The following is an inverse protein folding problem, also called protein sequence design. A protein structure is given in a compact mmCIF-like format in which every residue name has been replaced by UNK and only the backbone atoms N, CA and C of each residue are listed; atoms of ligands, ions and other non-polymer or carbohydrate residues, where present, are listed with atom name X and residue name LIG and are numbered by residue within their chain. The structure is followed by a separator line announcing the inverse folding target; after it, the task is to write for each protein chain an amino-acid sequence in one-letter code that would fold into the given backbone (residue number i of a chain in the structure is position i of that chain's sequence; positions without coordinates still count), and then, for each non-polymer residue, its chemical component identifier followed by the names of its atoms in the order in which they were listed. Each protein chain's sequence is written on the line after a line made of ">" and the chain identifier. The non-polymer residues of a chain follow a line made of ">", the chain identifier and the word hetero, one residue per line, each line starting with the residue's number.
data_IF_556050641384
#
_entry.id   IF_556050641384
#
_cell.length_a   1.000
_cell.length_b   1.000
_cell.length_c   1.000
_cell.angle_alpha   90.00
_cell.angle_beta   90.00
_cell.angle_gamma   90.00
#
_symmetry.space_group_name_H-M   'P 1'
#
loop_
_entity.id
_entity.type
_entity.pdbx_description
1 polymer ?
#
# COMPACT_ATOMS: atom_id res chain seq x y z
N UNK A 1 28.61 -21.31 16.80
CA UNK A 1 28.71 -19.67 16.95
C UNK A 1 27.41 -19.74 16.18
N UNK A 2 26.29 -18.71 16.63
CA UNK A 2 25.23 -18.90 16.01
C UNK A 2 25.30 -17.14 15.63
N UNK A 3 25.46 -17.04 14.20
CA UNK A 3 25.23 -16.17 13.97
C UNK A 3 23.82 -15.40 14.06
N UNK A 4 23.45 -14.82 15.01
CA UNK A 4 22.02 -13.54 14.88
C UNK A 4 22.53 -12.66 13.32
N UNK A 5 21.82 -12.70 12.47
CA UNK A 5 20.82 -12.32 11.71
C UNK A 5 20.44 -11.26 12.55
N UNK A 6 21.09 -10.03 12.90
CA UNK A 6 20.39 -9.25 13.62
C UNK A 6 18.97 -8.62 12.55
N UNK A 7 18.05 -9.14 12.15
CA UNK A 7 17.02 -8.49 11.40
C UNK A 7 16.50 -7.25 11.77
N UNK A 8 17.00 -6.17 10.95
CA UNK A 8 16.26 -5.15 10.81
C UNK A 8 15.13 -4.79 11.09
N UNK A 9 14.42 -4.83 12.15
CA UNK A 9 12.98 -4.95 12.25
C UNK A 9 12.72 -3.12 11.92
N UNK A 10 12.29 -3.32 10.62
CA UNK A 10 11.83 -1.81 9.87
C UNK A 10 10.73 -1.17 10.89
N UNK A 11 10.35 -0.28 11.39
CA UNK A 11 8.91 0.23 11.65
C UNK A 11 8.37 1.66 11.46
N UNK A 12 10.00 1.91 10.51
CA UNK A 12 9.29 3.63 10.37
C UNK A 12 8.82 3.53 8.54
N UNK A 13 7.96 3.72 7.97
CA UNK A 13 7.25 3.37 6.84
C UNK A 13 8.01 4.54 5.81
N UNK A 14 8.69 5.40 5.76
CA UNK A 14 10.10 5.87 5.12
C UNK A 14 11.25 5.30 4.95
N UNK A 15 11.55 4.59 6.26
CA UNK A 15 12.82 3.69 5.74
C UNK A 15 12.65 2.23 4.98
N UNK A 16 11.35 1.84 5.15
CA UNK A 16 10.89 0.64 4.66
C UNK A 16 10.97 1.02 3.22
N UNK A 17 10.31 2.63 2.72
CA UNK A 17 10.44 2.52 1.43
C UNK A 17 12.05 2.84 0.98
N UNK A 18 12.35 3.72 1.67
CA UNK A 18 14.14 4.01 1.21
C UNK A 18 15.08 2.47 1.19
N UNK A 19 14.66 1.33 2.37
CA UNK A 19 15.18 0.15 1.97
C UNK A 19 15.02 -0.64 0.60
N UNK A 20 13.64 -0.47 0.36
CA UNK A 20 12.59 -1.25 -1.18
C UNK A 20 13.90 -1.03 -1.61
N UNK A 21 13.91 0.53 -1.93
CA UNK A 21 14.69 1.28 -2.95
C UNK A 21 15.79 0.94 -3.74
N UNK A 22 16.37 0.36 -2.55
CA UNK A 22 17.85 -0.26 -2.64
C UNK A 22 18.04 -1.43 -2.89
N UNK A 23 16.86 -2.33 -3.01
CA UNK A 23 16.56 -3.66 -3.86
C UNK A 23 17.33 -3.91 -4.66
N UNK A 24 17.54 -4.82 -5.40
CA UNK A 24 18.18 -5.29 -6.52
C UNK A 24 17.28 -5.19 -7.81
N UNK A 25 15.85 -5.89 -7.72
CA UNK A 25 14.93 -5.91 -8.52
C UNK A 25 14.08 -4.35 -8.72
N UNK A 26 13.91 -3.36 -7.59
CA UNK A 26 13.32 -2.15 -7.53
C UNK A 26 14.39 -1.65 -8.68
N UNK A 27 15.96 -1.59 -8.33
CA UNK A 27 17.21 -0.92 -9.32
C UNK A 27 17.01 -1.19 -10.70
N UNK A 28 17.12 -2.38 -10.80
CA UNK A 28 16.85 -3.09 -12.23
C UNK A 28 14.98 -2.47 -13.16
N UNK A 29 14.69 -2.85 -12.28
CA UNK A 29 13.11 -1.85 -12.82
C UNK A 29 13.16 -0.64 -13.27
N UNK A 30 13.77 0.03 -12.44
CA UNK A 30 14.15 1.67 -12.44
C UNK A 30 15.19 1.81 -13.72
N UNK A 31 15.94 0.64 -13.78
CA UNK A 31 16.89 1.01 -14.77
C UNK A 31 16.57 0.36 -16.20
N UNK A 32 15.78 -0.52 -16.30
CA UNK A 32 14.95 -0.97 -17.66
C UNK A 32 14.55 0.13 -18.44
N UNK A 33 13.52 0.90 -17.46
CA UNK A 33 12.61 1.71 -17.60
C UNK A 33 12.66 3.22 -18.57
N UNK A 34 14.26 3.63 -17.20
CA UNK A 34 14.81 4.81 -17.93
C UNK A 34 15.69 4.12 -19.14
N UNK A 35 16.18 3.24 -19.26
CA UNK A 35 16.53 2.67 -20.94
C UNK A 35 15.74 2.95 -21.62
N UNK A 36 14.86 2.60 -21.80
CA UNK A 36 13.28 2.78 -22.28
C UNK A 36 12.70 3.64 -23.22
N UNK A 37 12.20 5.02 -21.79
CA UNK A 37 11.93 6.23 -21.76
C UNK A 37 13.40 6.95 -22.68
N UNK A 38 14.49 6.63 -22.72
CA UNK A 38 15.61 7.52 -23.02
C UNK A 38 15.89 7.45 -25.04
N UNK A 39 14.96 6.09 -24.79
CA UNK A 39 15.18 5.93 -26.89
C UNK A 39 13.72 7.20 -27.28
N UNK A 40 13.12 7.19 -26.27
CA UNK A 40 12.00 8.31 -27.09
C UNK A 40 12.67 9.46 -26.34
N UNK A 41 12.82 10.03 -25.47
CA UNK A 41 13.76 11.30 -24.99
C UNK A 41 15.07 11.07 -24.23
N UNK A 42 15.85 11.38 -24.79
CA UNK A 42 17.13 11.40 -23.99
C UNK A 42 17.70 11.87 -22.93
N UNK A 43 16.54 13.69 -23.14
CA UNK A 43 16.98 13.94 -21.97
C UNK A 43 16.18 13.76 -20.58
N UNK A 44 15.38 12.55 -20.74
CA UNK A 44 14.76 12.33 -19.63
C UNK A 44 15.59 11.85 -18.24
N UNK A 45 15.13 12.54 -16.75
CA UNK A 45 16.46 12.09 -15.79
C UNK A 45 15.93 11.11 -14.94
N UNK A 46 16.89 10.25 -14.13
CA UNK A 46 16.18 9.53 -13.24
C UNK A 46 14.98 9.84 -12.48
N UNK A 47 15.30 11.05 -11.60
CA UNK A 47 14.13 11.56 -10.98
C UNK A 47 12.84 11.38 -11.48
N UNK A 48 12.52 12.53 -12.80
CA UNK A 48 11.27 12.10 -13.56
C UNK A 48 10.61 10.94 -13.76
N UNK A 49 11.56 10.02 -13.93
CA UNK A 49 11.42 8.26 -14.21
C UNK A 49 11.39 7.62 -12.80
N UNK A 50 11.69 7.82 -11.89
CA UNK A 50 11.46 7.33 -10.42
C UNK A 50 10.30 7.76 -10.22
N UNK A 51 9.61 9.26 -10.00
CA UNK A 51 8.88 9.23 -9.74
C UNK A 51 7.44 9.09 -10.76
N UNK A 52 7.93 8.85 -11.68
CA UNK A 52 6.39 8.28 -12.70
C UNK A 52 6.43 6.77 -12.72
N UNK A 53 7.35 6.20 -12.15
CA UNK A 53 7.43 4.42 -11.71
C UNK A 53 6.69 4.39 -10.27
N UNK A 54 6.91 5.45 -9.41
CA UNK A 54 6.34 4.82 -8.06
C UNK A 54 4.83 5.13 -8.02
N UNK A 55 4.43 5.72 -8.95
CA UNK A 55 2.59 5.86 -9.32
C UNK A 55 2.08 4.86 -9.89
N UNK A 56 3.03 3.71 -10.56
CA UNK A 56 2.73 2.60 -11.38
C UNK A 56 2.40 1.26 -11.27
N UNK A 57 1.25 0.38 -11.25
CA UNK A 57 0.83 -1.25 -11.07
C UNK A 57 2.56 -1.74 -10.54
N UNK A 58 3.71 -2.15 -11.50
CA UNK A 58 4.43 -3.15 -10.82
C UNK A 58 5.33 -2.11 -10.08
N UNK A 59 5.43 -0.55 -9.75
CA UNK A 59 5.88 -0.62 -8.66
C UNK A 59 5.44 -1.07 -7.39
N UNK A 60 3.81 -1.09 -7.07
CA UNK A 60 2.89 -1.62 -5.71
C UNK A 60 3.74 -3.20 -5.81
N UNK A 61 3.75 -4.25 -6.90
CA UNK A 61 3.62 -5.45 -7.05
C UNK A 61 4.93 -5.19 -6.57
N UNK A 62 6.13 -4.94 -7.15
CA UNK A 62 7.55 -5.16 -6.85
C UNK A 62 7.62 -5.14 -5.26
N UNK A 63 6.96 -3.56 -4.62
CA UNK A 63 7.23 -3.81 -3.28
C UNK A 63 6.72 -4.70 -2.22
N UNK A 64 5.17 -5.58 -2.66
CA UNK A 64 4.70 -6.30 -2.06
C UNK A 64 5.13 -7.39 -2.45
N UNK A 65 6.26 -8.11 -3.63
CA UNK A 65 7.09 -8.82 -3.73
C UNK A 65 7.86 -9.30 -2.95
N UNK A 66 8.88 -7.93 -2.69
CA UNK A 66 9.64 -7.73 -1.71
C UNK A 66 9.09 -8.24 -0.46
N UNK A 67 8.26 -7.55 -0.10
CA UNK A 67 7.41 -7.47 1.37
C UNK A 67 7.25 -9.19 1.48
N UNK A 68 7.10 -9.86 0.64
CA UNK A 68 6.42 -11.79 0.71
C UNK A 68 7.74 -12.09 1.03
N UNK A 69 9.19 -11.36 0.75
CA UNK A 69 10.08 -11.97 1.07
C UNK A 69 10.81 -12.05 2.66
N UNK A 70 10.19 -11.67 3.33
CA UNK A 70 10.54 -11.60 5.07
C UNK A 70 10.57 -10.27 5.18
N UNK A 71 10.30 -8.97 4.37
CA UNK A 71 10.96 -8.03 4.73
C UNK A 71 9.70 -7.17 5.28
N UNK A 72 9.47 -7.34 6.56
CA UNK A 72 8.02 -6.98 6.89
C UNK A 72 8.19 -5.52 7.72
N UNK A 73 7.35 -4.74 7.39
CA UNK A 73 7.04 -3.19 7.98
C UNK A 73 6.40 -3.24 9.14
N UNK A 74 7.14 -3.19 10.33
CA UNK A 74 6.30 -3.92 11.84
C UNK A 74 5.40 -2.65 12.19
N UNK A 75 4.17 -2.77 12.64
CA UNK A 75 3.45 -1.76 13.38
C UNK A 75 4.39 -1.06 14.66
N UNK A 76 4.93 -0.06 14.89
CA UNK A 76 4.69 0.72 15.82
C UNK A 76 4.33 2.50 16.06
N UNK A 77 3.24 2.06 17.20
CA UNK A 77 2.32 3.31 17.50
C UNK A 77 3.23 4.61 17.45
N UNK A 78 4.52 4.47 18.40
CA UNK A 78 4.77 5.72 18.59
C UNK A 78 5.31 6.47 17.46
N UNK A 79 5.32 5.53 16.03
CA UNK A 79 6.13 6.20 15.53
C UNK A 79 4.83 7.00 14.81
N UNK A 80 3.73 6.67 14.20
CA UNK A 80 2.91 7.34 13.91
C UNK A 80 1.73 8.33 14.03
N UNK A 81 1.52 9.64 13.67
CA UNK A 81 0.54 10.21 14.09
C UNK A 81 -0.50 9.53 14.93
N UNK A 82 -1.47 10.53 16.10
CA UNK A 82 -2.53 10.09 16.20
C UNK A 82 -3.94 10.48 15.56
N UNK A 83 -3.88 10.82 14.54
CA UNK A 83 -4.67 11.15 13.37
C UNK A 83 -4.76 9.98 12.05
N UNK A 84 -3.44 9.31 11.99
CA UNK A 84 -3.25 8.47 11.14
C UNK A 84 -3.76 6.80 12.53
N UNK A 85 -3.47 6.46 13.26
CA UNK A 85 -3.62 5.74 14.23
C UNK A 85 -5.25 5.39 14.63
N UNK A 86 -5.72 6.92 14.54
CA UNK A 86 -7.55 6.34 14.68
C UNK A 86 -7.67 6.48 13.65
N UNK A 87 -7.42 6.47 12.27
CA UNK A 87 -8.27 6.12 10.72
C UNK A 87 -7.64 5.01 10.96
N UNK A 88 -6.60 4.30 10.61
CA UNK A 88 -6.17 2.81 10.77
C UNK A 88 -6.60 1.72 11.85
N UNK A 89 -7.27 2.50 12.92
CA UNK A 89 -8.00 1.88 13.60
C UNK A 89 -9.48 1.53 13.13
N UNK A 90 -10.34 2.47 12.98
CA UNK A 90 -11.22 2.21 11.95
C UNK A 90 -11.20 1.28 11.19
N UNK A 91 -10.42 1.63 10.26
CA UNK A 91 -10.19 0.36 9.33
C UNK A 91 -10.39 -0.80 9.60
N UNK A 92 -9.18 -1.07 10.35
CA UNK A 92 -9.12 -2.24 11.30
C UNK A 92 -10.31 -3.00 11.83
N UNK A 93 -10.91 -1.96 12.37
CA UNK A 93 -12.25 -2.19 13.01
C UNK A 93 -13.40 -2.72 12.92
N UNK A 94 -13.78 -2.04 11.09
CA UNK A 94 -14.59 -2.35 10.53
C UNK A 94 -14.22 -3.85 9.69
N UNK A 95 -12.91 -4.22 9.34
CA UNK A 95 -12.41 -5.54 8.54
C UNK A 95 -12.98 -6.63 9.96
N UNK A 96 -12.71 -6.00 11.40
CA UNK A 96 -12.88 -6.64 12.24
C UNK A 96 -14.63 -7.30 12.34
N UNK A 97 -15.42 -6.08 12.42
CA UNK A 97 -16.56 -6.69 12.36
C UNK A 97 -17.30 -7.03 11.18
N UNK A 98 -16.57 -6.76 9.91
CA UNK A 98 -17.04 -7.65 8.55
C UNK A 98 -16.75 -9.18 8.50
N UNK A 99 -15.58 -9.52 9.40
CA UNK A 99 -15.60 -11.09 9.20
C UNK A 99 -16.45 -12.03 10.32
N UNK A 100 -16.46 -10.79 11.72
CA UNK A 100 -17.42 -11.41 12.65
C UNK A 100 -18.98 -11.78 11.82
N UNK A 101 -19.51 -11.25 11.11
CA UNK A 101 -20.91 -10.84 10.50
C UNK A 101 -21.24 -11.38 9.18
N UNK A 102 -20.14 -11.57 8.59
CA UNK A 102 -20.06 -12.20 7.28
C UNK A 102 -21.23 -13.46 6.83
N UNK A 103 -21.23 -14.17 7.86
CA UNK A 103 -22.34 -15.54 7.82
C UNK A 103 -23.69 -15.01 7.98
N UNK A 104 -24.11 -13.77 8.26
CA UNK A 104 -25.27 -13.13 7.93
C UNK A 104 -25.97 -11.86 7.49
N UNK A 105 -25.21 -11.74 6.41
CA UNK A 105 -25.09 -10.59 5.17
C UNK A 105 -25.88 -10.78 4.00
N UNK A 106 -26.26 -10.36 3.65
CA UNK A 106 -27.20 -10.99 2.41
C UNK A 106 -26.10 -9.78 1.17
N UNK A 107 -25.69 -9.62 0.35
CA UNK A 107 -25.20 -9.49 -0.99
C UNK A 107 -24.89 -7.51 -0.88
N UNK A 108 -26.27 -6.63 -0.29
CA UNK A 108 -25.94 -5.80 -1.17
C UNK A 108 -25.24 -4.95 0.66
N UNK A 109 -26.06 -6.10 1.58
CA UNK A 109 -24.68 -5.70 2.84
C UNK A 109 -23.76 -6.03 2.97
N UNK A 110 -22.75 -6.49 2.36
CA UNK A 110 -21.69 -7.15 1.98
C UNK A 110 -21.08 -5.91 0.98
N UNK A 111 -21.40 -5.77 -0.13
CA UNK A 111 -20.92 -4.61 -0.80
C UNK A 111 -21.31 -3.00 0.00
N UNK A 112 -21.87 -2.79 0.91
CA UNK A 112 -22.03 -1.39 1.65
C UNK A 112 -20.62 -1.28 2.67
N UNK A 113 -20.30 -2.67 3.19
CA UNK A 113 -19.52 -3.00 4.02
C UNK A 113 -18.19 -3.04 3.18
N UNK A 114 -17.75 -3.37 1.83
CA UNK A 114 -16.95 -3.50 1.23
C UNK A 114 -16.54 -1.58 1.02
N UNK A 115 -17.47 -0.88 0.43
CA UNK A 115 -17.30 0.74 0.02
C UNK A 115 -16.76 0.97 1.30
N UNK A 116 -17.15 0.70 2.66
CA UNK A 116 -16.85 1.42 3.26
C UNK A 116 -15.53 1.30 4.08
N UNK A 117 -15.23 -0.18 3.87
CA UNK A 117 -14.07 -0.62 4.04
C UNK A 117 -12.87 0.27 2.61
N UNK A 118 -12.91 -0.05 1.92
CA UNK A 118 -12.12 0.83 1.24
C UNK A 118 -12.09 2.29 1.17
N UNK A 119 -13.20 3.01 1.90
CA UNK A 119 -13.55 4.69 2.14
C UNK A 119 -12.82 4.74 3.43
N UNK A 120 -12.36 3.86 4.47
CA UNK A 120 -11.69 3.96 5.43
C UNK A 120 -9.86 3.54 5.41
N UNK A 121 -9.46 2.52 4.32
CA UNK A 121 -8.38 2.43 3.76
C UNK A 121 -7.72 3.68 3.36
N UNK A 122 -9.05 4.12 2.02
CA UNK A 122 -8.22 5.28 1.26
C UNK A 122 -7.93 6.60 2.75
N UNK A 123 -8.92 6.81 3.41
CA UNK A 123 -8.33 8.15 4.23
C UNK A 123 -7.47 7.74 5.42
N UNK A 124 -7.14 6.32 6.05
CA UNK A 124 -6.10 5.85 6.25
C UNK A 124 -4.58 6.38 5.10
N UNK A 125 -4.36 6.11 4.28
CA UNK A 125 -3.69 6.70 3.31
C UNK A 125 -3.21 7.87 3.19
N UNK A 126 -4.29 8.54 3.07
CA UNK A 126 -4.33 10.39 2.57
C UNK A 126 -3.45 10.67 3.73
N UNK A 127 -4.15 10.17 4.94
CA UNK A 127 -3.29 10.83 6.37
C UNK A 127 -1.80 10.49 6.44
N UNK A 128 -1.50 8.82 6.23
CA UNK A 128 0.14 8.80 6.03
C UNK A 128 0.94 9.43 5.18
N UNK A 129 0.28 9.67 4.11
CA UNK A 129 0.51 10.63 2.82
C UNK A 129 1.06 12.08 3.17
N UNK A 130 -0.49 12.70 3.92
CA UNK A 130 0.06 14.25 4.64
C UNK A 130 0.83 14.15 5.75
N UNK A 131 0.77 12.70 6.52
CA UNK A 131 1.95 12.89 7.62
C UNK A 131 3.37 12.96 7.00
N UNK A 132 3.55 12.56 5.65
CA UNK A 132 5.03 12.46 4.90
C UNK A 132 5.62 11.28 5.27
N UNK A 133 5.30 10.24 5.85
CA UNK A 133 5.24 8.74 6.31
C UNK A 133 5.69 8.17 4.41
N UNK A 134 5.29 8.22 3.61
CA UNK A 134 5.28 7.91 2.25
C UNK A 134 5.42 9.17 0.96
N UNK A 135 6.11 8.41 0.12
CA UNK A 135 6.55 9.59 -0.64
C UNK A 135 4.80 10.16 -2.25
N UNK A 136 3.90 9.53 -2.01
CA UNK A 136 2.69 9.90 -2.70
C UNK A 136 1.39 9.07 -2.22
N UNK A 137 0.66 9.31 -2.66
CA UNK A 137 -0.96 8.57 -2.10
C UNK A 137 -1.10 7.24 -2.11
N UNK A 138 -0.31 6.85 -3.77
CA UNK A 138 -0.25 5.33 -4.00
C UNK A 138 0.31 4.44 -3.50
N UNK A 139 1.69 4.98 -2.68
CA UNK A 139 2.87 4.29 -1.86
C UNK A 139 2.02 4.34 -0.73
N UNK A 140 1.65 5.62 0.09
CA UNK A 140 0.69 5.49 1.33
C UNK A 140 -0.11 4.86 1.38
N UNK A 141 -0.72 4.03 0.21
CA UNK A 141 -2.11 3.10 0.85
C UNK A 141 -1.77 1.42 0.78
N UNK A 142 -0.74 1.32 -0.48
CA UNK A 142 -0.05 0.01 -0.47
C UNK A 142 0.46 -0.17 0.82
N UNK A 143 1.32 0.66 1.92
CA UNK A 143 1.54 0.92 3.11
C UNK A 143 0.57 0.31 4.27
N UNK A 144 -0.44 1.02 4.16
CA UNK A 144 -1.66 0.74 4.83
C UNK A 144 -1.87 -0.90 4.87
N UNK A 145 -2.14 -0.99 3.42
CA UNK A 145 -2.38 -2.81 2.89
C UNK A 145 -1.29 -3.36 3.43
N UNK A 146 -0.20 -3.06 3.87
CA UNK A 146 1.04 -4.05 3.87
C UNK A 146 0.92 -4.44 6.07
N UNK A 147 0.55 -2.77 6.89
CA UNK A 147 0.55 -3.02 7.79
C UNK A 147 -0.70 -4.01 8.58
N UNK A 148 -1.56 -3.68 7.12
CA UNK A 148 -2.66 -4.48 7.87
C UNK A 148 -2.45 -5.99 7.42
N UNK A 149 -2.31 -6.71 6.33
CA UNK A 149 -1.58 -7.49 6.62
C UNK A 149 -0.81 -8.33 7.61
N UNK A 150 0.49 -7.51 7.82
CA UNK A 150 1.61 -7.94 9.43
C UNK A 150 0.61 -8.27 10.51
N UNK A 151 -0.65 -7.50 10.67
CA UNK A 151 -1.65 -7.50 11.76
C UNK A 151 -2.62 -8.67 11.86
N UNK A 152 -2.46 -9.41 10.88
CA UNK A 152 -3.90 -10.45 10.41
C UNK A 152 -5.29 -10.43 9.77
N UNK A 153 -5.06 -8.88 9.92
CA UNK A 153 -6.47 -8.48 9.45
C UNK A 153 -6.68 -8.85 7.52
N UNK A 154 -5.72 -8.64 6.91
CA UNK A 154 -5.44 -8.86 5.17
C UNK A 154 -4.97 -9.96 4.88
N UNK A 155 -4.69 -10.45 4.16
CA UNK A 155 -4.28 -11.17 2.74
C UNK A 155 -3.71 -10.52 2.09
N UNK A 156 -2.22 -10.63 1.74
CA UNK A 156 -1.09 -10.22 0.56
C UNK A 156 -2.16 -10.12 -0.81
N UNK A 157 -2.19 -9.21 -1.81
CA UNK A 157 -3.14 -9.63 -2.76
C UNK A 157 -2.41 -8.07 -3.30
N UNK A 158 -1.44 -8.02 -4.28
CA UNK A 158 -1.06 -7.24 -5.16
C UNK A 158 -1.72 -6.12 -5.92
N UNK A 159 -3.00 -6.65 -6.60
CA UNK A 159 -3.88 -6.25 -7.73
C UNK A 159 -4.97 -6.25 -6.77
N UNK A 160 -5.04 -6.17 -5.28
CA UNK A 160 -6.51 -6.30 -4.56
C UNK A 160 -6.52 -4.30 -4.50
N UNK A 161 -5.69 -3.47 -4.92
CA UNK A 161 -5.58 -1.67 -4.37
C UNK A 161 -6.66 -1.07 -5.39
N UNK A 162 -6.25 -2.29 -6.58
CA UNK A 162 -6.41 -1.80 -8.26
C UNK A 162 -8.77 -2.36 -8.31
N UNK A 163 -8.64 -3.25 -8.21
CA UNK A 163 -9.98 -3.84 -7.38
C UNK A 163 -11.12 -3.00 -6.79
N UNK A 164 -10.09 -2.34 -5.33
CA UNK A 164 -11.32 -1.72 -4.72
C UNK A 164 -11.40 -0.43 -5.25
N UNK A 165 -10.53 -0.09 -6.02
CA UNK A 165 -10.77 1.19 -6.90
C UNK A 165 -11.92 1.21 -8.32
N UNK A 166 -11.88 0.28 -8.71
CA UNK A 166 -12.68 0.05 -9.60
C UNK A 166 -14.46 -0.12 -9.39
N UNK A 167 -14.71 -0.78 -8.53
CA UNK A 167 -15.89 -0.66 -7.24
C UNK A 167 -16.40 0.48 -7.20
N UNK A 168 -15.23 1.78 -6.36
CA UNK A 168 -15.63 2.82 -6.49
C UNK A 168 -15.92 3.60 -8.10
N UNK A 169 -15.14 3.22 -8.53
CA UNK A 169 -15.95 4.23 -9.87
C UNK A 169 -16.53 3.57 -10.55
N UNK A 170 -16.96 1.81 -10.57
CA UNK A 170 -18.08 1.56 -11.09
C UNK A 170 -19.57 2.14 -10.49
N UNK A 171 -19.57 2.67 -9.44
CA UNK A 171 -20.44 2.94 -8.81
C UNK A 171 -20.71 4.97 -9.15
N UNK A 172 -19.95 5.44 -9.78
CA UNK A 172 -20.06 6.96 -10.44
C UNK A 172 -20.92 6.48 -11.50
N UNK A 173 -20.94 5.79 -12.29
CA UNK A 173 -21.51 5.55 -13.47
C UNK A 173 -22.71 5.05 -13.06
N UNK A 174 -23.05 4.43 -11.93
CA UNK A 174 -24.72 4.36 -11.47
C UNK A 174 -24.97 5.40 -10.89
N UNK A 175 -24.68 6.13 -10.30
CA UNK A 175 -24.96 7.52 -10.13
C UNK A 175 -25.20 8.45 -10.76
N UNK A 176 -25.62 8.37 -12.25
CA UNK A 176 -24.99 8.96 -13.31
C UNK A 176 -26.34 8.78 -14.43
N UNK A 177 -27.32 8.43 -14.45
CA UNK A 177 -28.53 7.50 -14.97
C UNK A 177 -30.03 7.92 -14.59
#
# INVERSE_FOLDING_TARGET
>A
MANQEQENLITSPADYIAEFEKSPEYLKALRNRLREARLKNPQITKWEMQEAFEETENYKYLLGEWHAKGHELLFDPNIYSRNFLFKLQRYWDKIKESRAKEKYFDREELMEIDREKIRLHIKAGEQLEADKMAPNFTIARMLVHLLTCNQGYDSYDPYRDENRREVIKGDSFYRSN
#
